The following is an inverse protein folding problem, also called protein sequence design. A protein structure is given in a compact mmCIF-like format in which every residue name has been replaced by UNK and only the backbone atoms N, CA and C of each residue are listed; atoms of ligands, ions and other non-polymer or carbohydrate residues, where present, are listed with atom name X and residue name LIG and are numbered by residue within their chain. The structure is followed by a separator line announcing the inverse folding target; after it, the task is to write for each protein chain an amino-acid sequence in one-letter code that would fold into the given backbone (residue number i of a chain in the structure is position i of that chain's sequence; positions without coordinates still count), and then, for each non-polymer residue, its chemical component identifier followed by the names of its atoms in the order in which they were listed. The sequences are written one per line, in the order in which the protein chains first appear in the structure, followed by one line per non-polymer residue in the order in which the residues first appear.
data_IF_715766203050
#
_entry.id   IF_715766203050
#
_cell.length_a   1.000
_cell.length_b   1.000
_cell.length_c   1.000
_cell.angle_alpha   90.00
_cell.angle_beta   90.00
_cell.angle_gamma   90.00
#
_symmetry.space_group_name_H-M   'P 1'
#
loop_
_entity.id
_entity.type
_entity.pdbx_description
1 polymer ?
#
# COMPACT_ATOMS: atom_id res chain seq x y z
N UNK A 1 43.41 30.62 42.58
CA UNK A 1 43.41 30.09 41.31
C UNK A 1 42.04 29.91 40.34
N UNK A 2 42.00 30.10 39.29
CA UNK A 2 40.99 30.64 38.59
C UNK A 2 39.97 29.41 38.23
N UNK A 3 38.58 29.66 38.43
CA UNK A 3 37.13 29.01 37.87
C UNK A 3 37.00 29.18 36.40
N UNK A 4 37.30 28.20 35.56
CA UNK A 4 36.92 27.75 34.12
C UNK A 4 35.37 27.81 34.17
N UNK A 5 34.80 28.59 33.45
CA UNK A 5 33.38 28.47 32.94
C UNK A 5 33.09 27.45 32.39
N UNK A 6 32.52 26.41 32.42
CA UNK A 6 32.11 25.06 31.75
C UNK A 6 30.83 25.73 31.58
N UNK A 7 31.09 25.79 29.42
CA UNK A 7 29.76 25.60 29.12
C UNK A 7 29.03 27.56 28.78
N UNK A 8 29.88 27.38 27.75
CA UNK A 8 29.53 28.96 27.04
C UNK A 8 27.59 28.25 26.57
N UNK A 9 27.03 29.48 27.21
CA UNK A 9 25.19 28.89 26.71
C UNK A 9 25.19 29.35 25.50
N UNK A 10 24.69 28.67 24.72
CA UNK A 10 24.66 28.47 22.91
C UNK A 10 23.72 29.59 22.93
N UNK A 11 24.32 30.91 21.98
CA UNK A 11 23.87 31.96 21.39
C UNK A 11 22.51 31.66 20.53
N UNK A 12 21.53 32.64 20.58
CA UNK A 12 20.75 32.33 19.84
C UNK A 12 20.62 32.34 18.58
N UNK A 13 22.08 32.78 18.02
CA UNK A 13 22.19 32.48 16.48
C UNK A 13 22.66 31.15 16.02
N UNK A 14 23.49 30.64 17.23
CA UNK A 14 24.39 29.23 16.99
C UNK A 14 22.91 27.97 17.77
N UNK A 15 21.94 28.49 18.15
CA UNK A 15 20.46 27.82 18.27
C UNK A 15 19.79 27.83 16.81
N UNK A 16 19.71 28.97 16.33
CA UNK A 16 18.86 29.20 15.26
C UNK A 16 19.74 28.76 14.08
N UNK A 17 20.62 28.49 13.23
CA UNK A 17 21.87 28.15 12.56
C UNK A 17 21.47 26.46 12.89
N UNK A 18 21.76 25.80 14.08
CA UNK A 18 21.48 24.28 14.16
C UNK A 18 20.25 23.99 13.91
N UNK A 19 18.98 24.61 14.75
CA UNK A 19 17.82 24.27 14.01
C UNK A 19 17.20 24.14 12.55
N UNK A 20 18.22 25.67 11.74
CA UNK A 20 17.58 25.55 10.27
C UNK A 20 18.20 24.34 9.23
N UNK A 21 19.57 24.20 10.09
CA UNK A 21 20.45 22.90 9.25
C UNK A 21 19.45 21.88 9.77
N UNK A 22 19.05 21.30 11.33
CA UNK A 22 18.41 20.05 11.30
C UNK A 22 17.01 19.72 10.75
N UNK A 23 16.66 20.94 10.48
CA UNK A 23 14.93 20.80 9.65
C UNK A 23 15.48 20.66 8.68
N UNK A 24 16.34 21.30 7.77
CA UNK A 24 16.32 21.48 6.28
C UNK A 24 16.70 20.02 5.84
N UNK A 25 17.81 19.41 6.61
CA UNK A 25 18.25 17.96 6.31
C UNK A 25 16.85 17.03 6.31
N UNK A 26 15.82 16.83 7.63
CA UNK A 26 14.86 16.21 7.52
C UNK A 26 13.81 16.31 6.01
N UNK A 27 13.80 17.68 5.77
CA UNK A 27 12.83 17.99 4.10
C UNK A 27 13.79 17.52 3.24
N UNK A 28 15.39 17.63 2.98
CA UNK A 28 15.79 16.83 2.11
C UNK A 28 15.98 15.61 2.17
N UNK A 29 15.48 14.71 3.05
CA UNK A 29 15.45 13.45 2.97
C UNK A 29 14.26 13.13 2.90
N UNK A 30 13.20 13.64 3.07
CA UNK A 30 12.32 13.53 2.49
C UNK A 30 11.50 13.39 1.10
N UNK A 31 12.79 14.63 0.16
CA UNK A 31 12.68 14.82 -1.12
C UNK A 31 13.87 13.35 -1.72
N UNK A 32 14.60 12.70 -1.00
CA UNK A 32 15.60 11.84 -1.60
C UNK A 32 14.91 10.50 -1.24
N UNK A 33 13.76 10.09 0.18
CA UNK A 33 13.16 8.64 0.18
C UNK A 33 11.67 8.63 -0.09
N UNK A 34 11.27 9.65 -1.26
CA UNK A 34 10.83 8.55 -2.87
C UNK A 34 10.73 7.67 -2.98
N UNK A 35 11.98 6.79 -2.41
CA UNK A 35 11.96 5.26 -2.33
C UNK A 35 10.95 4.69 -1.84
N UNK A 36 10.76 5.23 -0.36
CA UNK A 36 9.78 4.92 0.33
C UNK A 36 7.87 4.78 -0.61
N UNK A 37 8.03 5.77 -1.25
CA UNK A 37 7.11 5.61 -2.31
C UNK A 37 7.07 5.22 -3.65
N UNK A 38 8.13 4.30 -3.71
CA UNK A 38 8.71 3.51 -4.58
C UNK A 38 7.56 2.37 -4.74
N UNK A 39 6.08 2.94 -4.95
CA UNK A 39 5.14 2.20 -5.54
C UNK A 39 5.21 0.62 -5.38
N UNK A 40 4.70 -0.01 -4.28
CA UNK A 40 3.82 -0.75 -4.27
C UNK A 40 2.66 -0.11 -5.59
N UNK A 41 2.66 -1.36 -6.50
CA UNK A 41 2.40 -0.71 -7.62
C UNK A 41 1.10 -0.08 -7.64
N UNK A 42 0.09 0.56 -7.55
CA UNK A 42 -1.16 0.89 -8.06
C UNK A 42 -1.74 0.59 -9.45
N UNK A 43 -0.79 0.24 -10.26
CA UNK A 43 -0.64 -0.52 -11.76
C UNK A 43 -0.79 -2.05 -11.40
N UNK A 44 -1.40 -3.03 -10.43
CA UNK A 44 -1.72 -4.44 -10.49
C UNK A 44 -3.02 -4.00 -10.21
N UNK A 45 -4.22 -5.11 -10.20
CA UNK A 45 -5.39 -5.77 -10.65
C UNK A 45 -5.42 -5.83 -9.09
N UNK A 46 -6.85 -5.49 -8.39
CA UNK A 46 -6.61 -6.11 -7.37
C UNK A 46 -7.22 -7.67 -7.03
N UNK A 47 -6.33 -7.88 -5.38
CA UNK A 47 -6.51 -9.63 -5.38
C UNK A 47 -7.68 -9.46 -4.45
N UNK A 48 -8.64 -10.26 -4.88
CA UNK A 48 -9.74 -10.71 -4.20
C UNK A 48 -10.04 -12.08 -3.88
N UNK A 49 -10.54 -12.17 -2.87
CA UNK A 49 -11.19 -14.01 -2.91
C UNK A 49 -12.53 -13.46 -2.13
N UNK A 50 -13.84 -14.14 -2.67
CA UNK A 50 -14.79 -14.15 -2.39
C UNK A 50 -15.56 -15.63 -1.81
N UNK A 51 -16.20 -15.43 -0.81
CA UNK A 51 -17.34 -16.40 -0.17
C UNK A 51 -18.77 -15.96 -0.29
N UNK A 52 -18.97 -16.79 -0.98
CA UNK A 52 -20.77 -17.30 -1.69
C UNK A 52 -20.77 -16.91 -2.59
N UNK A 53 -20.15 -17.29 -3.83
CA UNK A 53 -20.12 -16.86 -5.07
C UNK A 53 -21.24 -16.92 -6.18
N UNK A 54 -22.55 -17.91 -5.28
CA UNK A 54 -24.29 -18.43 -5.35
C UNK A 54 -24.84 -17.26 -5.66
N UNK A 55 -25.61 -17.08 -6.30
CA UNK A 55 -26.77 -16.29 -6.27
C UNK A 55 -26.64 -15.19 -6.84
N UNK A 56 -26.69 -14.51 -5.34
CA UNK A 56 -26.45 -12.83 -5.06
C UNK A 56 -24.84 -12.70 -5.37
N UNK A 57 -24.04 -13.61 -4.95
CA UNK A 57 -22.48 -13.72 -5.13
C UNK A 57 -21.77 -13.31 -6.52
N UNK A 58 -22.83 -13.87 -7.53
CA UNK A 58 -22.82 -13.50 -8.68
C UNK A 58 -22.81 -12.14 -9.30
N UNK A 59 -22.99 -11.57 -8.67
CA UNK A 59 -23.28 -9.99 -9.29
C UNK A 59 -21.81 -9.51 -8.84
N UNK A 60 -21.36 -9.66 -7.85
CA UNK A 60 -20.33 -9.27 -7.57
C UNK A 60 -19.24 -9.74 -8.49
N UNK A 61 -18.96 -11.32 -8.94
CA UNK A 61 -18.14 -11.36 -9.48
C UNK A 61 -18.26 -10.98 -11.30
N UNK A 62 -19.17 -10.56 -11.25
CA UNK A 62 -19.84 -9.88 -12.97
C UNK A 62 -19.29 -8.43 -12.41
N UNK A 63 -19.66 -7.73 -11.37
CA UNK A 63 -19.03 -6.37 -11.33
C UNK A 63 -17.68 -6.10 -11.10
N UNK A 64 -16.62 -7.26 -10.57
CA UNK A 64 -15.44 -7.40 -10.52
C UNK A 64 -14.22 -7.97 -11.47
N UNK A 65 -15.00 -8.44 -12.54
CA UNK A 65 -14.41 -9.34 -13.75
C UNK A 65 -13.14 -8.31 -14.32
N UNK A 66 -12.97 -7.19 -13.79
CA UNK A 66 -11.38 -6.63 -14.35
C UNK A 66 -10.42 -6.56 -13.09
N UNK A 67 -10.84 -7.70 -11.63
CA UNK A 67 -9.84 -7.91 -10.90
C UNK A 67 -9.30 -9.10 -10.86
N UNK A 68 -8.19 -9.54 -10.02
CA UNK A 68 -7.96 -10.13 -10.01
C UNK A 68 -8.72 -11.73 -9.09
N UNK A 69 -9.48 -12.22 -9.05
CA UNK A 69 -9.95 -13.27 -8.45
C UNK A 69 -8.87 -14.82 -7.54
N UNK A 70 -8.31 -14.51 -6.51
CA UNK A 70 -7.68 -15.28 -6.08
C UNK A 70 -7.79 -16.89 -5.64
N UNK A 71 -9.17 -16.68 -5.00
CA UNK A 71 -9.96 -17.70 -4.33
C UNK A 71 -11.38 -17.21 -4.54
N UNK A 72 -11.89 -18.83 -3.77
CA UNK A 72 -13.46 -18.43 -3.74
C UNK A 72 -13.81 -19.82 -2.70
N UNK A 73 -14.60 -19.55 -2.17
CA UNK A 73 -15.62 -20.61 -1.40
C UNK A 73 -17.04 -20.41 -1.72
N UNK A 74 -17.99 -21.71 -1.95
CA UNK A 74 -19.20 -21.63 -1.73
C UNK A 74 -19.99 -23.15 -0.53
N UNK A 75 -21.13 -22.89 -0.24
CA UNK A 75 -21.72 -24.25 0.74
C UNK A 75 -22.08 -25.05 -0.81
N UNK A 76 -22.41 -24.87 -1.77
CA UNK A 76 -22.37 -25.49 -3.19
C UNK A 76 -21.51 -25.29 -3.81
N UNK A 77 -20.67 -26.38 -3.55
CA UNK A 77 -19.22 -26.51 -4.64
C UNK A 77 -19.36 -26.60 -6.05
N UNK A 78 -20.82 -27.37 -6.68
CA UNK A 78 -20.80 -27.66 -7.97
C UNK A 78 -21.60 -25.92 -8.65
N UNK A 79 -22.08 -25.64 -8.06
CA UNK A 79 -22.39 -24.34 -8.74
C UNK A 79 -21.59 -22.97 -8.31
N UNK A 80 -20.79 -23.58 -7.55
CA UNK A 80 -20.29 -22.14 -6.99
C UNK A 80 -18.44 -22.37 -8.22
N UNK A 81 -18.28 -23.43 -8.95
CA UNK A 81 -16.98 -23.62 -9.77
C UNK A 81 -18.16 -23.61 -10.70
N UNK A 82 -19.35 -23.55 -11.23
CA UNK A 82 -20.17 -23.45 -12.66
C UNK A 82 -19.93 -21.87 -13.00
N UNK A 83 -20.43 -21.01 -11.50
CA UNK A 83 -20.33 -19.43 -12.24
C UNK A 83 -18.86 -19.02 -12.00
N UNK A 84 -18.06 -19.44 -11.19
CA UNK A 84 -16.46 -18.75 -11.12
C UNK A 84 -16.12 -18.99 -12.61
N UNK A 85 -16.48 -20.19 -12.78
CA UNK A 85 -15.74 -20.86 -14.46
C UNK A 85 -16.36 -19.98 -15.86
N UNK A 86 -17.82 -19.80 -15.70
CA UNK A 86 -19.13 -18.83 -16.66
C UNK A 86 -17.72 -17.21 -16.53
N UNK A 87 -17.66 -16.57 -15.10
CA UNK A 87 -16.66 -15.36 -15.19
C UNK A 87 -15.65 -15.37 -15.65
N UNK A 88 -14.87 -17.08 -15.63
CA UNK A 88 -13.12 -17.10 -15.81
C UNK A 88 -12.76 -16.78 -16.68
N UNK A 89 -13.86 -17.44 -17.80
CA UNK A 89 -13.96 -17.42 -19.47
C UNK A 89 -13.70 -15.75 -20.10
N UNK A 90 -14.64 -15.11 -19.18
CA UNK A 90 -15.07 -13.58 -19.85
C UNK A 90 -13.39 -12.97 -19.46
N UNK A 91 -13.17 -13.16 -18.17
CA UNK A 91 -11.96 -12.11 -17.54
C UNK A 91 -10.42 -12.41 -18.15
N UNK A 92 -10.15 -13.58 -19.48
CA UNK A 92 -8.85 -13.61 -19.95
C UNK A 92 -7.99 -13.95 -18.18
N UNK A 93 -8.09 -14.72 -17.21
CA UNK A 93 -7.63 -14.92 -16.02
C UNK A 93 -5.73 -15.92 -16.05
N UNK A 94 -6.11 -16.43 -17.43
CA UNK A 94 -5.38 -18.08 -17.23
C UNK A 94 -4.15 -17.37 -18.03
N UNK A 95 -3.44 -16.86 -17.22
CA UNK A 95 -2.30 -17.06 -17.37
C UNK A 95 -1.01 -15.81 -16.33
N UNK A 96 -1.03 -16.51 -15.36
CA UNK A 96 0.31 -16.53 -14.27
C UNK A 96 0.06 -16.71 -13.16
#
# INVERSE_FOLDING_TARGET
MNLRPLTTPASRREFLHTSALATGSLLFTRATCRAADAAKRANGRLQIALIGVGGRGQAALTALQGEQIVAFCDVDHVRGREQVAANRVASGALAR
#
